data_IF_167789712294
#
_entry.id   IF_167789712294
#
_cell.length_a   1.000
_cell.length_b   1.000
_cell.length_c   1.000
_cell.angle_alpha   90.00
_cell.angle_beta   90.00
_cell.angle_gamma   90.00
#
_symmetry.space_group_name_H-M   'P 1'
#
loop_
_entity.id
_entity.type
_entity.pdbx_description
1 polymer ?
#
# COMPACT_ATOMS: atom_id res chain seq x y z
N UNK A 1 57.30 -62.73 41.12
CA UNK A 1 55.94 -61.69 41.05
C UNK A 1 56.86 -60.46 40.15
N UNK A 2 56.96 -60.19 38.81
CA UNK A 2 57.26 -58.95 38.43
C UNK A 2 56.27 -58.22 37.40
N UNK A 3 56.14 -57.05 37.90
CA UNK A 3 55.63 -56.09 37.72
C UNK A 3 55.87 -54.89 36.38
N UNK A 4 55.02 -55.06 35.37
CA UNK A 4 55.07 -54.67 33.86
C UNK A 4 55.00 -53.09 34.33
N UNK A 5 56.03 -52.17 33.78
CA UNK A 5 55.40 -50.57 34.13
C UNK A 5 55.09 -51.03 32.22
N UNK A 6 53.58 -49.79 32.15
CA UNK A 6 53.50 -49.69 30.62
C UNK A 6 53.92 -48.21 30.80
N UNK A 7 54.63 -47.66 29.55
CA UNK A 7 55.24 -46.64 29.40
C UNK A 7 54.37 -45.76 28.73
N UNK A 8 53.93 -44.93 28.80
CA UNK A 8 52.58 -44.01 27.87
C UNK A 8 53.72 -42.84 27.21
N UNK A 9 54.23 -42.51 25.89
CA UNK A 9 54.53 -41.35 25.67
C UNK A 9 52.94 -40.47 25.20
N UNK A 10 53.13 -39.54 25.95
CA UNK A 10 52.54 -38.53 25.63
C UNK A 10 52.93 -37.68 23.99
N UNK A 11 52.15 -38.40 22.93
CA UNK A 11 52.59 -37.26 21.35
C UNK A 11 51.68 -35.82 21.24
N UNK A 12 52.24 -34.98 21.73
CA UNK A 12 50.89 -33.72 21.18
C UNK A 12 50.62 -34.29 20.08
N UNK A 13 49.85 -34.13 19.70
CA UNK A 13 49.18 -33.84 18.52
C UNK A 13 49.23 -32.59 18.00
N UNK A 14 50.00 -31.71 17.22
CA UNK A 14 49.67 -30.32 16.81
C UNK A 14 48.16 -30.62 16.22
N UNK A 15 47.40 -29.34 16.79
CA UNK A 15 45.94 -29.06 16.29
C UNK A 15 46.20 -28.40 15.15
N UNK A 16 45.90 -28.77 13.99
CA UNK A 16 45.91 -27.76 12.75
C UNK A 16 44.72 -27.69 12.84
N UNK A 17 44.85 -26.03 12.26
CA UNK A 17 43.13 -25.34 12.30
C UNK A 17 42.85 -25.40 10.65
N UNK A 18 41.74 -26.57 10.67
CA UNK A 18 40.90 -26.54 9.24
C UNK A 18 40.07 -25.47 9.69
N UNK A 19 40.38 -24.44 8.37
CA UNK A 19 39.49 -23.52 8.15
C UNK A 19 37.80 -23.88 7.24
N UNK A 20 37.23 -23.90 7.93
CA UNK A 20 35.91 -24.55 7.58
C UNK A 20 35.85 -23.90 6.00
N UNK A 21 35.50 -24.65 4.42
CA UNK A 21 35.17 -24.11 3.52
C UNK A 21 33.74 -24.26 3.21
N UNK A 22 33.37 -23.07 3.34
CA UNK A 22 32.19 -22.47 3.52
C UNK A 22 31.40 -23.15 2.32
N UNK A 23 30.86 -24.56 2.02
CA UNK A 23 29.84 -24.65 0.72
C UNK A 23 29.57 -23.40 -0.05
N UNK A 24 30.20 -23.24 -1.67
CA UNK A 24 29.66 -22.26 -1.91
C UNK A 24 28.25 -22.97 -3.04
N UNK A 25 27.03 -22.21 -2.57
CA UNK A 25 25.68 -22.49 -3.53
C UNK A 25 25.70 -22.16 -4.69
N UNK A 26 24.75 -22.47 -5.30
CA UNK A 26 24.58 -22.45 -6.68
C UNK A 26 24.94 -20.99 -6.88
N UNK A 27 25.59 -19.98 -8.03
CA UNK A 27 25.70 -19.23 -8.16
C UNK A 27 24.68 -18.44 -8.64
N UNK A 28 24.66 -17.60 -8.18
CA UNK A 28 23.63 -16.10 -8.45
C UNK A 28 23.65 -15.97 -9.95
N UNK A 29 22.70 -15.61 -10.59
CA UNK A 29 21.94 -15.27 -12.36
C UNK A 29 22.56 -13.78 -12.36
N UNK A 30 22.44 -12.56 -10.90
CA UNK A 30 22.52 -11.01 -10.94
C UNK A 30 23.89 -11.19 -10.51
N UNK A 31 24.70 -10.28 -11.02
CA UNK A 31 25.70 -9.11 -10.52
C UNK A 31 25.15 -8.60 -9.45
N UNK A 32 26.44 -8.20 -8.60
CA UNK A 32 26.04 -6.96 -7.26
C UNK A 32 25.73 -5.70 -8.33
N UNK A 33 26.28 -5.11 -9.09
CA UNK A 33 26.23 -4.10 -9.78
C UNK A 33 24.65 -3.80 -10.19
N UNK A 34 24.62 -5.09 -11.05
CA UNK A 34 22.72 -5.20 -11.35
C UNK A 34 21.82 -4.98 -10.22
N UNK A 35 22.32 -6.01 -9.28
CA UNK A 35 21.25 -6.22 -7.93
C UNK A 35 21.06 -4.56 -7.26
N UNK A 36 21.93 -3.47 -7.43
CA UNK A 36 22.30 -2.62 -7.12
C UNK A 36 21.37 -1.12 -7.91
N UNK A 37 21.33 -1.42 -9.46
CA UNK A 37 20.72 -0.89 -10.45
C UNK A 37 19.19 -0.82 -10.02
N UNK A 38 18.65 -2.13 -9.73
CA UNK A 38 17.32 -2.60 -9.66
C UNK A 38 16.50 -1.75 -9.03
N UNK A 39 17.43 -1.70 -7.51
CA UNK A 39 17.20 -1.00 -6.09
C UNK A 39 16.93 0.74 -6.52
N UNK A 40 18.06 1.00 -7.06
CA UNK A 40 17.95 2.59 -7.44
C UNK A 40 17.00 2.67 -8.17
N UNK A 41 16.69 2.11 -9.30
CA UNK A 41 15.46 2.16 -10.28
C UNK A 41 13.89 2.16 -9.34
N UNK A 42 13.86 1.36 -8.75
CA UNK A 42 12.59 0.97 -7.67
C UNK A 42 12.74 2.12 -6.70
N UNK A 43 13.95 2.44 -6.40
CA UNK A 43 13.64 4.03 -5.30
C UNK A 43 13.38 5.32 -6.09
N UNK A 44 13.95 5.38 -7.43
CA UNK A 44 13.41 6.51 -7.91
C UNK A 44 12.30 6.26 -8.35
N UNK A 45 11.54 5.27 -9.06
CA UNK A 45 9.89 5.46 -9.41
C UNK A 45 9.14 3.83 -8.49
N UNK A 46 8.46 3.99 -7.11
CA UNK A 46 8.27 3.07 -6.40
C UNK A 46 7.29 2.41 -7.38
N UNK A 47 6.62 2.88 -8.32
CA UNK A 47 5.61 2.12 -9.36
C UNK A 47 6.24 1.38 -10.39
N UNK A 48 7.40 1.07 -10.68
CA UNK A 48 7.71 0.57 -11.85
C UNK A 48 7.55 -0.86 -11.28
N UNK A 49 7.40 -1.93 -12.41
CA UNK A 49 6.81 -3.34 -12.03
C UNK A 49 7.79 -3.83 -12.69
N UNK A 50 8.10 -5.29 -11.55
CA UNK A 50 9.11 -6.17 -11.40
C UNK A 50 9.40 -6.50 -13.21
N UNK A 51 8.71 -6.99 -14.00
CA UNK A 51 8.22 -6.97 -15.23
C UNK A 51 9.12 -5.68 -15.85
N UNK A 52 8.92 -4.35 -15.24
CA UNK A 52 9.58 -3.62 -16.24
C UNK A 52 11.13 -3.15 -16.38
N UNK A 53 11.39 -3.43 -14.53
CA UNK A 53 12.82 -3.67 -13.76
C UNK A 53 13.70 -5.07 -14.41
N UNK A 54 12.86 -5.93 -14.52
CA UNK A 54 13.44 -6.98 -15.40
C UNK A 54 13.83 -7.23 -17.09
N UNK A 55 12.73 -6.46 -17.91
CA UNK A 55 13.52 -6.26 -19.15
C UNK A 55 14.56 -5.17 -19.33
N UNK A 56 14.81 -4.37 -18.26
CA UNK A 56 16.02 -3.18 -18.51
C UNK A 56 16.86 -3.79 -17.82
N UNK A 57 17.06 -4.45 -17.10
CA UNK A 57 18.21 -4.50 -16.50
C UNK A 57 18.95 -6.11 -16.18
N UNK A 58 17.81 -6.86 -16.55
CA UNK A 58 18.28 -8.36 -16.05
C UNK A 58 17.03 -9.23 -17.04
N UNK A 59 16.95 -9.22 -18.21
CA UNK A 59 16.16 -9.87 -19.51
C UNK A 59 16.15 -11.49 -19.16
N UNK A 60 17.00 -11.49 -19.24
CA UNK A 60 17.80 -13.12 -19.38
C UNK A 60 17.46 -14.14 -17.53
N UNK A 61 16.77 -13.41 -16.64
CA UNK A 61 16.30 -13.42 -15.14
C UNK A 61 14.50 -14.06 -15.33
N UNK A 62 14.69 -14.21 -14.67
CA UNK A 62 13.07 -15.18 -14.42
C UNK A 62 12.83 -13.60 -13.62
N UNK A 63 11.17 -13.02 -13.58
CA UNK A 63 10.84 -12.09 -12.87
C UNK A 63 10.77 -11.98 -11.49
N UNK A 64 11.11 -13.57 -10.90
CA UNK A 64 11.02 -13.27 -9.57
C UNK A 64 12.39 -13.10 -8.80
N UNK A 65 13.16 -13.75 -9.88
CA UNK A 65 14.48 -13.21 -9.72
C UNK A 65 14.70 -11.20 -9.09
N UNK A 66 14.34 -10.39 -9.32
CA UNK A 66 13.98 -9.11 -9.48
C UNK A 66 13.17 -8.89 -8.10
N UNK A 67 11.82 -9.34 -8.42
CA UNK A 67 11.45 -9.54 -6.65
C UNK A 67 12.28 -9.98 -5.40
N UNK A 68 12.94 -11.26 -5.82
CA UNK A 68 13.77 -11.49 -4.28
C UNK A 68 14.63 -10.50 -3.92
N UNK A 69 15.60 -10.14 -5.18
CA UNK A 69 16.51 -8.81 -4.78
C UNK A 69 15.74 -7.72 -4.42
N UNK A 70 14.69 -7.33 -5.04
CA UNK A 70 14.32 -6.05 -3.86
C UNK A 70 13.85 -6.41 -2.75
N UNK A 71 13.16 -7.57 -2.21
CA UNK A 71 12.85 -8.35 -0.92
C UNK A 71 14.10 -8.21 -0.04
N UNK A 72 15.44 -8.84 -0.52
CA UNK A 72 16.76 -9.09 -0.15
C UNK A 72 17.13 -7.37 0.59
N UNK A 73 16.97 -6.45 -0.35
CA UNK A 73 17.05 -4.96 -0.11
C UNK A 73 16.20 -4.51 0.95
N UNK A 74 15.17 -4.99 1.30
CA UNK A 74 13.83 -4.47 2.44
C UNK A 74 12.83 -3.91 1.99
N UNK A 75 12.75 -3.95 0.34
CA UNK A 75 11.37 -3.59 -0.40
C UNK A 75 10.39 -4.68 -0.59
N UNK A 76 9.01 -4.02 -0.24
CA UNK A 76 8.27 -5.19 -0.61
C UNK A 76 7.22 -4.49 -1.69
N UNK A 77 6.79 -5.49 -2.53
CA UNK A 77 5.19 -4.71 -3.69
C UNK A 77 4.14 -4.63 -2.23
N UNK A 78 3.56 -3.72 -2.21
CA UNK A 78 2.21 -2.89 -2.00
C UNK A 78 1.67 -2.11 -2.57
N UNK A 79 -0.02 -2.62 -2.05
CA UNK A 79 -1.16 -1.53 -2.86
C UNK A 79 -0.68 0.37 -2.21
N UNK A 80 -0.79 1.35 -3.27
CA UNK A 80 -0.32 2.71 -2.76
C UNK A 80 -1.72 3.10 -2.21
N UNK A 81 -1.45 4.13 -1.07
CA UNK A 81 -2.76 4.58 -0.71
C UNK A 81 -3.33 5.62 -1.76
N UNK A 82 -4.28 5.49 -2.32
CA UNK A 82 -4.86 6.85 -2.81
C UNK A 82 -6.11 7.54 -1.98
N UNK A 83 -5.55 8.68 -2.16
CA UNK A 83 -6.01 10.21 -0.93
C UNK A 83 -6.16 10.63 -2.63
N UNK A 84 -7.27 11.91 -2.35
CA UNK A 84 -7.82 12.98 -3.58
C UNK A 84 -7.16 14.39 -3.08
N UNK A 85 -6.57 14.41 -4.41
CA UNK A 85 -5.89 15.85 -4.20
C UNK A 85 -6.86 17.01 -3.15
N UNK A 86 -6.04 17.31 -2.26
CA UNK A 86 -6.97 18.36 -1.71
C UNK A 86 -5.54 19.71 -1.39
N UNK A 87 -6.12 20.89 -2.26
CA UNK A 87 -5.98 22.37 -2.52
C UNK A 87 -6.14 22.53 -0.67
N UNK A 88 -5.29 23.65 -0.55
CA UNK A 88 -5.40 24.87 0.39
C UNK A 88 -6.92 25.11 0.91
N UNK A 89 -7.69 25.22 -0.21
CA UNK A 89 -8.64 26.11 -0.55
C UNK A 89 -10.17 24.82 0.40
N UNK A 90 -9.87 23.76 -0.41
CA UNK A 90 -10.37 22.39 0.33
C UNK A 90 -10.11 22.12 1.41
N UNK A 91 -8.78 21.81 2.22
CA UNK A 91 -8.75 21.98 3.36
C UNK A 91 -9.28 23.02 4.69
N UNK A 92 -9.32 24.05 3.76
CA UNK A 92 -10.03 25.00 4.90
C UNK A 92 -11.38 24.65 4.58
N UNK A 93 -12.16 24.45 3.76
CA UNK A 93 -13.82 24.37 3.62
C UNK A 93 -13.77 23.46 4.75
N UNK A 94 -12.84 22.08 4.99
CA UNK A 94 -12.82 20.57 5.45
C UNK A 94 -13.05 21.01 7.11
N UNK A 95 -11.98 21.89 7.32
CA UNK A 95 -11.67 22.27 8.74
C UNK A 95 -12.72 22.85 9.46
N UNK A 96 -13.24 23.71 8.81
CA UNK A 96 -14.38 24.71 9.05
C UNK A 96 -15.56 24.37 8.74
N UNK A 97 -15.98 22.88 8.14
CA UNK A 97 -16.81 22.17 7.90
C UNK A 97 -16.78 21.61 9.48
N UNK A 98 -16.27 20.81 10.08
CA UNK A 98 -15.49 20.41 11.47
C UNK A 98 -15.31 20.61 12.33
N UNK A 99 -15.17 21.98 12.40
CA UNK A 99 -15.21 23.17 13.87
C UNK A 99 -16.54 23.02 13.67
N UNK A 100 -17.38 23.57 12.74
CA UNK A 100 -18.83 24.03 13.00
C UNK A 100 -19.82 22.61 13.70
N UNK A 101 -19.15 21.79 13.41
CA UNK A 101 -20.10 20.56 13.90
C UNK A 101 -19.42 19.76 15.32
N UNK A 102 -18.17 20.01 15.78
CA UNK A 102 -17.73 19.71 16.61
C UNK A 102 -18.27 19.51 17.80
N UNK A 103 -19.17 20.04 18.16
CA UNK A 103 -20.01 20.00 19.19
C UNK A 103 -21.45 19.90 19.58
N UNK A 104 -21.65 19.18 17.93
CA UNK A 104 -23.07 18.64 17.82
C UNK A 104 -23.26 17.17 18.59
N UNK A 105 -24.53 17.30 19.14
CA UNK A 105 -25.21 16.45 19.69
C UNK A 105 -25.52 15.30 18.74
N UNK A 106 -25.70 14.38 19.79
CA UNK A 106 -26.44 12.82 19.02
C UNK A 106 -27.54 13.14 18.36
N UNK A 107 -28.77 14.09 18.68
CA UNK A 107 -30.01 13.98 17.91
C UNK A 107 -29.97 14.97 16.96
N UNK A 108 -28.46 16.02 17.25
CA UNK A 108 -28.45 16.91 15.76
C UNK A 108 -27.90 15.66 14.57
N UNK A 109 -27.32 14.80 14.84
CA UNK A 109 -26.61 13.74 13.68
C UNK A 109 -27.78 13.03 13.28
N UNK A 110 -28.84 12.84 14.00
CA UNK A 110 -30.27 11.92 13.64
C UNK A 110 -30.80 12.73 12.67
N UNK A 111 -30.75 13.96 12.27
CA UNK A 111 -31.60 14.81 11.26
C UNK A 111 -30.49 14.41 10.25
N UNK A 112 -29.48 14.38 10.50
CA UNK A 112 -28.42 14.22 8.80
C UNK A 112 -28.88 12.96 7.93
N UNK A 113 -29.62 12.88 6.91
CA UNK A 113 -29.58 11.92 5.93
C UNK A 113 -28.26 12.18 5.00
N UNK A 114 -27.35 11.02 4.82
CA UNK A 114 -26.43 11.03 4.20
C UNK A 114 -27.10 10.42 2.61
N UNK A 115 -26.54 10.72 1.83
CA UNK A 115 -26.98 10.56 0.12
C UNK A 115 -25.42 10.44 -0.32
N UNK A 116 -25.22 9.19 -1.60
CA UNK A 116 -24.01 9.06 -2.05
C UNK A 116 -24.03 8.29 -3.55
N UNK A 117 -23.34 8.52 -4.56
CA UNK A 117 -23.25 7.92 -5.94
C UNK A 117 -22.45 7.43 -5.73
N UNK A 118 -22.52 5.35 -5.45
CA UNK A 118 -21.53 4.86 -5.98
C UNK A 118 -21.61 3.92 -7.47
N UNK A 119 -19.90 4.51 -7.88
CA UNK A 119 -20.07 3.41 -9.16
C UNK A 119 -18.87 2.54 -8.75
N UNK A 120 -19.28 1.37 -9.07
CA UNK A 120 -18.66 -0.39 -8.99
C UNK A 120 -17.73 -0.30 -10.42
N UNK A 121 -16.83 -0.82 -10.40
CA UNK A 121 -16.02 -1.02 -12.08
C UNK A 121 -15.26 -2.03 -11.59
N UNK A 122 -15.56 -3.38 -12.78
CA UNK A 122 -14.17 -4.43 -12.57
C UNK A 122 -13.20 -3.84 -13.30
N UNK A 123 -12.04 -3.96 -13.28
CA UNK A 123 -10.91 -3.58 -13.76
C UNK A 123 -10.43 -4.56 -14.31
N UNK A 124 -9.47 -4.96 -15.58
CA UNK A 124 -8.97 -5.58 -15.96
C UNK A 124 -7.53 -6.30 -15.85
N UNK A 125 -7.28 -5.23 -15.46
CA UNK A 125 -5.62 -5.08 -15.28
C UNK A 125 -5.50 -4.84 -13.18
N UNK A 126 -4.84 -5.60 -12.43
CA UNK A 126 -5.05 -6.19 -11.11
C UNK A 126 -4.88 -4.59 -10.26
N UNK A 127 -4.31 -4.92 -8.99
CA UNK A 127 -4.83 -3.68 -8.34
C UNK A 127 -3.07 -3.06 -8.83
N UNK A 128 -3.18 -1.63 -8.86
CA UNK A 128 -1.27 -0.90 -8.99
C UNK A 128 -0.57 -1.50 -7.89
N UNK A 129 0.42 -1.27 -8.21
CA UNK A 129 1.60 -1.80 -6.94
C UNK A 129 2.97 -0.47 -6.88
N UNK A 130 2.99 -0.90 -5.91
CA UNK A 130 4.38 0.00 -5.44
C UNK A 130 5.32 -1.17 -4.78
N UNK A 131 6.59 -0.68 -4.81
CA UNK A 131 7.85 -0.98 -4.22
C UNK A 131 8.07 0.28 -2.99
N UNK A 132 7.76 -0.10 -1.76
CA UNK A 132 8.29 0.50 -0.70
C UNK A 132 8.89 -0.23 0.57
N UNK A 133 9.47 0.64 1.46
CA UNK A 133 10.10 -0.14 2.74
C UNK A 133 8.35 -0.37 3.33
N UNK A 134 8.89 -1.37 4.16
CA UNK A 134 8.07 -1.36 5.19
C UNK A 134 8.13 -0.78 6.73
N UNK A 135 8.18 0.64 7.05
CA UNK A 135 8.77 0.63 8.44
C UNK A 135 7.57 1.92 8.33
N UNK A 136 6.82 2.26 9.55
CA UNK A 136 6.29 3.36 10.27
C UNK A 136 5.19 3.98 9.08
N UNK A 137 5.26 4.83 8.89
CA UNK A 137 4.13 5.74 8.12
C UNK A 137 4.18 6.18 6.64
N UNK A 138 5.49 4.75 6.23
CA UNK A 138 5.96 5.08 4.78
C UNK A 138 4.92 5.09 3.83
N UNK A 139 3.79 4.46 3.82
CA UNK A 139 2.22 4.51 2.95
C UNK A 139 2.11 5.77 2.82
N UNK A 140 2.40 6.52 3.53
CA UNK A 140 1.40 7.97 3.10
C UNK A 140 2.41 9.13 2.81
N UNK A 141 3.57 8.59 2.46
CA UNK A 141 4.71 9.31 1.62
C UNK A 141 4.44 9.84 0.33
N UNK A 142 4.44 11.32 0.09
CA UNK A 142 4.26 11.54 -1.65
C UNK A 142 4.35 10.70 -2.96
N UNK A 143 5.39 10.31 -2.72
CA UNK A 143 5.94 8.90 -3.18
C UNK A 143 5.28 7.84 -3.84
N UNK A 144 4.49 7.55 -2.92
CA UNK A 144 4.35 6.01 -3.33
C UNK A 144 2.38 6.67 -3.06
N UNK A 145 2.20 7.96 -2.84
CA UNK A 145 0.59 8.15 -3.23
C UNK A 145 -0.28 8.27 -4.67
N UNK A 146 -1.16 7.94 -5.06
CA UNK A 146 -2.34 7.99 -5.78
C UNK A 146 -3.13 9.16 -5.87
N UNK A 147 -2.88 10.01 -6.29
CA UNK A 147 -4.01 11.01 -6.54
C UNK A 147 -5.33 10.22 -7.39
N UNK A 148 -6.21 10.06 -6.44
CA UNK A 148 -7.18 10.11 -7.08
C UNK A 148 -8.44 10.50 -8.43
N UNK A 149 -7.91 11.70 -8.92
CA UNK A 149 -7.97 12.71 -9.59
C UNK A 149 -8.05 11.49 -11.38
N UNK A 150 -8.60 11.18 -11.85
CA UNK A 150 -9.37 10.19 -12.45
C UNK A 150 -8.53 8.51 -12.32
N UNK A 151 -9.27 7.65 -12.71
CA UNK A 151 -8.61 6.66 -12.84
C UNK A 151 -8.27 6.37 -14.42
N UNK A 152 -7.44 6.88 -14.66
CA UNK A 152 -6.79 6.77 -15.79
C UNK A 152 -6.00 5.05 -15.81
N UNK A 153 -6.51 4.40 -17.45
CA UNK A 153 -6.21 3.59 -18.04
C UNK A 153 -6.67 2.45 -17.63
N UNK A 154 -8.13 2.12 -17.19
CA UNK A 154 -9.04 0.67 -17.40
C UNK A 154 -10.24 1.03 -18.24
N UNK A 155 -10.57 0.38 -19.17
CA UNK A 155 -11.61 0.74 -19.65
C UNK A 155 -12.65 -0.67 -18.45
N UNK A 156 -13.49 -0.19 -18.19
CA UNK A 156 -13.93 -1.15 -16.84
C UNK A 156 -14.96 -2.43 -17.48
N UNK A 157 -14.64 -3.47 -17.55
CA UNK A 157 -15.68 -4.68 -17.87
C UNK A 157 -16.97 -4.69 -17.74
N UNK A 158 -17.11 -3.68 -16.96
CA UNK A 158 -18.84 -3.37 -16.21
C UNK A 158 -18.74 -2.39 -15.14
N UNK A 159 -19.40 -0.99 -15.46
CA UNK A 159 -19.99 0.26 -14.51
C UNK A 159 -21.69 -0.28 -13.76
N UNK A 160 -21.43 0.22 -12.52
CA UNK A 160 -22.78 0.04 -12.15
C UNK A 160 -22.99 1.38 -11.05
N UNK A 161 -23.87 1.87 -10.98
CA UNK A 161 -24.21 2.79 -10.25
C UNK A 161 -25.09 2.56 -9.34
N UNK A 162 -24.79 3.07 -7.96
CA UNK A 162 -25.89 2.51 -6.98
C UNK A 162 -26.11 4.31 -5.77
N UNK A 163 -27.28 4.16 -5.56
CA UNK A 163 -28.16 5.11 -5.00
C UNK A 163 -28.02 4.84 -3.59
N UNK A 164 -27.28 5.39 -2.62
CA UNK A 164 -27.35 4.95 -0.87
C UNK A 164 -27.44 5.82 -0.14
N UNK A 165 -29.08 5.47 0.66
CA UNK A 165 -29.64 6.04 1.75
C UNK A 165 -29.07 6.06 2.98
N UNK A 166 -28.83 6.61 4.09
CA UNK A 166 -28.10 6.52 5.55
C UNK A 166 -28.39 7.37 6.48
N UNK A 167 -29.07 6.89 7.36
CA UNK A 167 -29.46 7.12 8.83
C UNK A 167 -29.22 6.77 9.95
N UNK A 168 -29.20 6.66 11.20
CA UNK A 168 -29.27 6.42 12.32
C UNK A 168 -30.75 6.31 13.01
N UNK A 169 -31.32 5.58 12.39
CA UNK A 169 -33.05 5.71 12.64
C UNK A 169 -33.60 4.49 11.99
N UNK A 170 -35.02 4.49 13.25
CA UNK A 170 -36.10 3.78 12.31
C UNK A 170 -36.45 4.27 10.83
N UNK A 171 -36.76 3.32 9.74
CA UNK A 171 -37.36 3.47 8.55
C UNK A 171 -37.83 4.76 8.71
N UNK A 172 -37.96 6.06 8.35
CA UNK A 172 -38.93 6.89 8.67
C UNK A 172 -40.20 6.67 6.87
N UNK A 173 -41.04 7.23 6.68
CA UNK A 173 -41.28 8.20 5.83
C UNK A 173 -40.68 8.46 4.69
N UNK A 174 -40.83 8.41 3.42
CA UNK A 174 -40.16 9.00 1.98
C UNK A 174 -40.76 10.25 2.44
N UNK A 175 -39.90 11.07 3.23
CA UNK A 175 -40.34 12.81 2.55
C UNK A 175 -39.70 13.12 1.79
N UNK A 176 -40.54 14.06 0.44
CA UNK A 176 -40.03 14.49 -0.17
C UNK A 176 -38.84 15.46 0.24
N UNK A 177 -37.37 15.09 -0.34
CA UNK A 177 -36.49 16.14 0.14
C UNK A 177 -35.83 17.41 -1.51
N UNK A 178 -36.61 17.83 -1.20
CA UNK A 178 -35.97 19.44 -1.68
C UNK A 178 -34.44 19.85 -1.40
N UNK A 179 -34.01 19.53 -2.88
CA UNK A 179 -32.61 20.23 -2.52
C UNK A 179 -32.76 21.47 -3.11
N UNK A 180 -32.68 22.66 -2.11
CA UNK A 180 -32.38 24.11 -2.59
C UNK A 180 -31.40 24.63 -2.42
N UNK A 181 -30.18 25.01 -3.03
CA UNK A 181 -29.30 25.46 -3.27
C UNK A 181 -29.32 26.85 -2.91
N UNK A 182 -29.54 27.02 -1.44
CA UNK A 182 -28.91 28.35 -0.88
C UNK A 182 -27.99 29.50 -0.96
N UNK A 183 -26.67 28.51 -0.73
CA UNK A 183 -25.54 28.86 -0.78
C UNK A 183 -24.42 27.87 -1.46
N UNK A 184 -23.74 28.54 -2.32
CA UNK A 184 -22.62 27.81 -3.24
C UNK A 184 -22.18 26.06 -2.31
N UNK A 185 -22.30 26.07 -1.55
CA UNK A 185 -21.46 24.99 -0.12
C UNK A 185 -22.33 24.42 1.08
N UNK A 186 -23.68 25.11 0.93
CA UNK A 186 -24.62 24.46 2.18
C UNK A 186 -25.78 23.89 1.45
N UNK A 187 -25.89 22.62 1.63
CA UNK A 187 -26.95 21.56 1.32
C UNK A 187 -27.67 21.59 2.66
N UNK A 188 -29.09 22.54 2.56
CA UNK A 188 -30.13 22.53 3.68
C UNK A 188 -31.21 21.59 3.41
N UNK A 189 -31.47 20.66 3.76
CA UNK A 189 -32.98 19.79 3.49
C UNK A 189 -33.84 20.25 4.55
N UNK A 190 -34.50 20.61 3.85
CA UNK A 190 -35.86 20.96 4.46
C UNK A 190 -37.23 19.77 4.42
N UNK A 191 -37.49 18.63 5.64
CA UNK A 191 -38.61 17.38 5.32
C UNK A 191 -39.46 18.76 5.39
N UNK A 192 -40.56 18.11 4.54
CA UNK A 192 -41.77 18.72 4.65
C UNK A 192 -42.91 16.88 5.14
N UNK A 193 -43.52 16.94 6.39
CA UNK A 193 -44.38 15.67 5.78
C UNK A 193 -45.33 16.09 5.23
N UNK A 194 -45.67 14.49 4.21
CA UNK A 194 -47.07 14.54 3.48
C UNK A 194 -48.15 14.42 4.04
#
# INVERSE_FOLDING_TARGET
MKRIRFFFSHTSRAISQESATTKSGRPRVTDADTDQNLYEASRKDPFLSAVDLQKEWTPTSIVDTVRNRLKQKGLKCRTPARKPFLTQFHRQLRYAYEHSKLHWSVSEWHRVVFSDEKIFQSSSRGALRVYRYVQGSDRFGDQYLVHSSNPFHTAPLFIMCVWIFGGNGKICELHHVECRIEHPYSLIYRSSIV
#
